data_IF_583200566093
#
_entry.id   IF_583200566093
#
_cell.length_a   1.000
_cell.length_b   1.000
_cell.length_c   1.000
_cell.angle_alpha   90.00
_cell.angle_beta   90.00
_cell.angle_gamma   90.00
#
_symmetry.space_group_name_H-M   'P 1'
#
loop_
_entity.id
_entity.type
_entity.pdbx_description
1 polymer ?
#
# COMPACT_ATOMS: atom_id res chain seq x y z
N UNK A 1 -4.93 -17.18 -0.94
CA UNK A 1 -5.15 -16.17 0.55
C UNK A 1 -6.50 -15.38 -0.34
N UNK A 2 -7.41 -15.47 1.53
CA UNK A 2 -8.69 -14.53 0.63
C UNK A 2 -8.73 -13.19 0.28
N UNK A 3 -9.18 -12.42 -0.06
CA UNK A 3 -8.77 -11.25 -0.46
C UNK A 3 -8.65 -10.18 0.97
N UNK A 4 -9.41 -10.23 2.01
CA UNK A 4 -8.78 -9.59 2.69
C UNK A 4 -7.29 -9.89 3.63
N UNK A 5 -6.92 -11.18 3.84
CA UNK A 5 -5.77 -11.33 3.96
C UNK A 5 -4.86 -10.66 2.80
N UNK A 6 -5.18 -11.21 1.73
CA UNK A 6 -4.27 -10.38 0.20
C UNK A 6 -4.00 -9.00 0.77
N UNK A 7 -4.86 -8.00 0.93
CA UNK A 7 -5.00 -7.04 1.12
C UNK A 7 -4.28 -6.46 2.05
N UNK A 8 -4.72 -7.24 3.38
CA UNK A 8 -3.22 -6.72 4.71
C UNK A 8 -2.24 -7.13 4.43
N UNK A 9 -1.84 -8.31 3.66
CA UNK A 9 -0.06 -8.65 3.60
C UNK A 9 0.37 -8.03 2.75
N UNK A 10 -0.12 -7.29 1.50
CA UNK A 10 0.27 -6.35 0.79
C UNK A 10 1.25 -4.81 1.29
N UNK A 11 0.75 -4.50 2.48
CA UNK A 11 1.04 -3.23 3.35
C UNK A 11 1.85 -3.95 4.64
N UNK A 12 2.60 -5.04 5.11
CA UNK A 12 3.10 -5.47 5.59
C UNK A 12 5.17 -5.63 5.51
N UNK A 13 5.59 -5.95 4.45
CA UNK A 13 6.63 -5.80 3.94
C UNK A 13 6.78 -5.51 2.12
N UNK A 14 7.74 -5.28 1.32
CA UNK A 14 8.37 -5.27 0.18
C UNK A 14 7.78 -6.75 -0.41
N UNK A 15 8.50 -8.25 0.65
CA UNK A 15 8.55 -9.06 0.60
C UNK A 15 6.50 -9.41 0.44
N UNK A 16 6.06 -9.25 1.50
CA UNK A 16 4.30 -8.76 1.87
C UNK A 16 3.62 -8.92 0.60
N UNK A 17 4.09 -7.21 -0.08
CA UNK A 17 3.78 -6.92 -1.51
C UNK A 17 3.94 -7.86 -2.11
N UNK A 18 4.99 -8.33 -2.50
CA UNK A 18 5.35 -10.07 -3.70
C UNK A 18 4.62 -10.76 -3.22
N UNK A 19 4.51 -11.18 -2.51
CA UNK A 19 3.88 -12.44 -1.63
C UNK A 19 1.91 -12.20 -2.20
N UNK A 20 1.44 -10.89 -1.81
CA UNK A 20 0.01 -10.51 -2.35
C UNK A 20 -0.05 -10.45 -3.80
N UNK A 21 1.00 -9.81 -4.51
CA UNK A 21 0.99 -10.16 -6.08
C UNK A 21 1.05 -11.42 -6.47
N UNK A 22 2.01 -12.13 -6.21
CA UNK A 22 1.71 -13.93 -6.99
C UNK A 22 0.68 -14.51 -6.76
N UNK A 23 0.48 -14.94 -4.94
CA UNK A 23 -0.04 -15.93 -4.56
C UNK A 23 -1.55 -15.52 -3.75
N UNK A 24 -1.59 -14.03 -3.91
CA UNK A 24 -3.01 -13.51 -3.54
C UNK A 24 -3.99 -13.33 -4.26
N UNK A 25 -5.24 -12.95 -3.67
CA UNK A 25 -6.66 -12.82 -4.47
C UNK A 25 -6.59 -11.68 -5.00
N UNK A 26 -5.89 -11.70 -6.56
CA UNK A 26 -5.80 -10.13 -6.91
C UNK A 26 -7.00 -9.23 -7.08
N UNK A 27 -7.65 -9.84 -8.12
CA UNK A 27 -9.04 -9.23 -8.37
C UNK A 27 -9.62 -8.69 -7.02
N UNK A 28 -9.94 -9.42 -6.31
CA UNK A 28 -10.88 -8.70 -4.88
C UNK A 28 -9.94 -8.02 -4.11
N UNK A 29 -9.13 -7.99 -4.10
CA UNK A 29 -7.86 -6.92 -3.41
C UNK A 29 -7.27 -6.00 -5.00
N UNK A 30 -7.74 -5.57 -5.47
CA UNK A 30 -7.04 -5.10 -6.79
C UNK A 30 -7.19 -3.20 -5.71
N UNK A 31 -7.80 -2.98 -5.31
CA UNK A 31 -7.85 -1.59 -4.68
C UNK A 31 -7.30 -1.45 -3.59
N UNK A 32 -6.72 -2.61 -2.47
CA UNK A 32 -5.66 -2.15 -1.51
C UNK A 32 -4.18 -3.18 -2.53
N UNK A 33 -3.90 -4.04 -3.22
CA UNK A 33 -2.80 -3.85 -3.59
C UNK A 33 -2.20 -3.24 -4.53
N UNK A 34 -2.83 -2.16 -5.39
CA UNK A 34 -2.32 -0.83 -5.93
C UNK A 34 -2.45 0.37 -5.16
N UNK A 35 -2.91 0.85 -3.61
CA UNK A 35 -2.58 1.63 -3.00
C UNK A 35 -1.21 1.44 -1.84
N UNK A 36 -0.92 -0.37 -1.47
CA UNK A 36 0.14 -0.48 -1.16
C UNK A 36 1.20 -1.09 -1.93
N UNK A 37 0.85 -1.08 -3.42
CA UNK A 37 1.90 -0.62 -4.45
C UNK A 37 2.44 0.40 -4.52
N UNK A 38 1.70 1.66 -4.94
CA UNK A 38 2.08 3.28 -4.89
C UNK A 38 2.66 3.27 -3.66
N UNK A 39 2.07 3.51 -2.36
CA UNK A 39 2.89 3.81 -1.12
C UNK A 39 4.25 3.02 -1.14
N UNK A 40 4.81 1.87 -1.26
CA UNK A 40 6.07 1.35 -1.73
C UNK A 40 7.06 1.53 -2.35
N UNK A 41 6.69 2.33 -3.55
CA UNK A 41 7.29 3.27 -4.42
C UNK A 41 7.61 4.21 -4.25
N UNK A 42 6.65 4.70 -3.16
CA UNK A 42 6.83 6.50 -2.80
C UNK A 42 8.60 6.50 -1.60
N UNK A 43 7.65 5.22 -0.51
CA UNK A 43 9.19 4.74 0.26
C UNK A 43 9.94 4.88 -0.33
N UNK A 44 10.67 4.02 -1.59
CA UNK A 44 11.71 4.47 -2.11
C UNK A 44 13.04 5.69 -2.21
N UNK A 45 11.89 6.53 -1.94
CA UNK A 45 12.66 8.47 -2.30
C UNK A 45 12.78 8.53 -0.95
N UNK A 46 12.04 8.07 0.46
CA UNK A 46 13.03 8.36 1.55
C UNK A 46 14.61 8.62 2.30
N UNK A 47 15.25 7.89 1.06
CA UNK A 47 16.60 7.71 1.73
C UNK A 47 17.59 9.23 1.23
N UNK A 48 16.24 10.34 -0.07
CA UNK A 48 17.13 11.16 -0.13
C UNK A 48 16.85 12.42 1.79
N UNK A 49 18.20 13.25 1.51
CA UNK A 49 18.42 14.11 2.15
C UNK A 49 17.26 15.13 2.14
N UNK A 50 16.87 15.54 3.61
CA UNK A 50 16.15 16.78 4.19
C UNK A 50 14.20 16.22 3.21
N UNK A 51 14.15 16.16 2.20
CA UNK A 51 13.51 15.99 1.53
C UNK A 51 12.21 14.92 1.62
N UNK A 52 13.22 13.31 1.75
CA UNK A 52 13.05 12.00 2.43
C UNK A 52 12.30 12.21 3.35
N UNK A 53 12.64 12.73 4.39
CA UNK A 53 12.32 12.71 5.50
C UNK A 53 11.26 13.17 6.01
N UNK A 54 10.64 14.44 5.10
CA UNK A 54 9.66 14.91 5.22
C UNK A 54 8.78 14.12 4.08
N UNK A 55 8.66 13.45 3.70
CA UNK A 55 8.04 12.52 2.77
C UNK A 55 7.76 11.34 3.83
N UNK A 56 8.76 11.06 4.16
CA UNK A 56 8.59 9.47 5.37
C UNK A 56 7.46 9.90 6.19
N UNK A 57 7.43 10.88 7.12
CA UNK A 57 6.21 11.04 7.92
C UNK A 57 5.03 11.08 7.09
N UNK A 58 4.84 11.79 6.12
CA UNK A 58 3.57 11.52 5.28
C UNK A 58 3.06 10.01 4.96
N UNK A 59 3.95 9.33 4.42
CA UNK A 59 4.01 8.41 3.94
C UNK A 59 3.48 7.62 4.99
N UNK A 60 3.90 7.30 6.23
CA UNK A 60 3.97 6.81 7.45
C UNK A 60 2.29 6.84 7.38
N UNK A 61 1.98 7.73 7.59
CA UNK A 61 0.31 8.46 7.73
C UNK A 61 -0.20 7.52 6.67
N UNK A 62 -0.05 7.68 5.48
CA UNK A 62 -1.05 6.95 4.44
C UNK A 62 -0.74 5.55 4.81
N UNK A 63 0.04 4.91 4.95
CA UNK A 63 0.31 3.30 5.31
C UNK A 63 -0.49 3.16 6.65
N UNK A 64 -0.75 4.04 7.68
CA UNK A 64 -1.48 3.27 8.67
C UNK A 64 -3.13 3.51 8.14
N UNK A 65 -3.51 4.68 7.27
CA UNK A 65 -4.61 4.55 6.89
C UNK A 65 -4.88 3.22 5.92
N UNK A 66 -3.96 3.12 5.08
CA UNK A 66 -4.00 2.04 4.25
C UNK A 66 -4.16 0.66 4.84
N UNK A 67 -3.28 0.23 5.63
CA UNK A 67 -3.09 -0.56 6.87
C UNK A 67 -4.59 -0.86 7.45
N UNK A 68 -4.85 0.42 8.01
CA UNK A 68 -6.40 0.10 8.59
C UNK A 68 -7.72 -0.01 7.76
N UNK A 69 -7.73 0.71 6.32
CA UNK A 69 -8.47 0.35 5.50
C UNK A 69 -8.86 -1.12 4.82
N UNK A 70 -7.73 -1.58 4.83
CA UNK A 70 -7.45 -3.15 4.64
C UNK A 70 -7.95 -4.40 5.88
N UNK A 71 -7.85 -3.68 7.10
CA UNK A 71 -7.63 -4.80 7.85
C UNK A 71 -9.55 -4.50 8.43
N UNK A 72 -10.13 -3.84 8.23
CA UNK A 72 -11.62 -3.28 7.72
C UNK A 72 -12.63 -3.32 6.71
N UNK A 73 -11.66 -3.56 5.38
CA UNK A 73 -12.03 -3.93 4.22
C UNK A 73 -12.91 -2.80 3.05
N UNK A 74 -12.37 -1.46 4.06
CA UNK A 74 -12.79 -0.48 3.33
C UNK A 74 -11.81 0.27 2.55
N UNK A 75 -12.03 0.39 1.25
CA UNK A 75 -11.59 0.98 0.16
C UNK A 75 -11.81 2.08 -0.01
N UNK A 76 -10.96 3.44 1.47
CA UNK A 76 -10.47 4.53 1.43
C UNK A 76 -8.75 4.58 0.89
N UNK A 77 -9.19 5.61 0.01
CA UNK A 77 -8.12 6.20 -0.78
C UNK A 77 -6.90 6.56 0.22
N UNK A 78 -5.74 6.64 -0.36
CA UNK A 78 -4.82 6.99 0.96
C UNK A 78 -4.52 8.15 -0.02
N UNK A 79 -4.44 9.95 1.26
CA UNK A 79 -3.89 11.20 0.95
C UNK A 79 -3.22 11.88 -0.10
N UNK A 80 -3.80 12.33 -1.28
CA UNK A 80 -2.84 12.37 -2.41
C UNK A 80 -2.28 11.72 -3.53
N UNK A 81 -2.26 10.46 -2.83
CA UNK A 81 -1.38 9.35 -3.93
C UNK A 81 -2.38 8.35 -4.25
N UNK A 82 -3.66 8.12 -3.08
CA UNK A 82 -4.49 7.42 -3.09
C UNK A 82 -5.28 6.89 -4.70
N UNK A 83 -5.07 7.82 -5.36
CA UNK A 83 -5.93 8.09 -6.84
C UNK A 83 -5.27 7.27 -8.08
N UNK A 84 -3.74 7.44 -7.61
CA UNK A 84 -2.94 6.28 -8.68
C UNK A 84 -3.32 4.96 -8.50
N UNK A 85 -3.46 4.48 -10.04
CA UNK A 85 -3.61 3.49 -10.29
C UNK A 85 -2.54 2.58 -11.20
N UNK A 86 -1.76 1.62 -10.86
CA UNK A 86 -0.89 0.43 -11.57
C UNK A 86 -1.32 -0.60 -12.04
N UNK A 87 -2.03 -1.27 -11.18
CA UNK A 87 -2.87 -2.45 -11.32
C UNK A 87 -3.98 -2.36 -11.96
N UNK A 88 -4.36 -2.65 -13.84
CA UNK A 88 -5.38 -2.07 -14.32
C UNK A 88 -6.05 -3.67 -14.38
#
# INVERSE_FOLDING_TARGET
MDKRTTGIVAYITWIGLIIALVAGDKEGAKFHLNQALVLWLFMLLTPIPCLGQILLIFLIVCWVIGLIGAINEEEKEMPLIGSIKLIK
#
